data_IF_523989563079
#
_entry.id   IF_523989563079
#
_cell.length_a   1.000
_cell.length_b   1.000
_cell.length_c   1.000
_cell.angle_alpha   90.00
_cell.angle_beta   90.00
_cell.angle_gamma   90.00
#
_symmetry.space_group_name_H-M   'P 1'
#
loop_
_entity.id
_entity.type
_entity.pdbx_description
1 polymer ?
#
# COMPACT_ATOMS: atom_id res chain seq x y z
N UNK A 1 -0.50 23.01 10.50
CA UNK A 1 -0.77 22.53 10.01
C UNK A 1 -0.07 22.04 8.60
N UNK A 2 0.65 20.82 8.90
CA UNK A 2 1.57 20.25 8.22
C UNK A 2 0.89 19.63 6.63
N UNK A 3 1.32 20.35 5.80
CA UNK A 3 0.88 19.45 4.02
C UNK A 3 1.61 18.53 4.21
N UNK A 4 1.37 17.40 4.04
CA UNK A 4 1.90 16.19 4.46
C UNK A 4 2.33 15.90 2.85
N UNK A 5 2.85 16.16 2.46
CA UNK A 5 3.77 16.42 1.41
C UNK A 5 5.21 15.57 1.83
N UNK A 6 5.09 14.02 1.27
CA UNK A 6 6.58 13.63 1.75
C UNK A 6 6.17 11.89 3.14
N UNK A 7 4.86 12.56 3.31
CA UNK A 7 4.52 11.21 4.39
C UNK A 7 5.13 9.53 4.46
N UNK A 8 5.19 8.79 3.23
CA UNK A 8 5.54 7.66 3.08
C UNK A 8 6.90 7.60 2.23
N UNK A 9 6.80 8.67 1.04
CA UNK A 9 8.50 8.79 0.52
C UNK A 9 7.65 8.28 -0.69
N UNK A 10 6.69 7.98 -1.58
CA UNK A 10 6.42 6.98 -3.03
C UNK A 10 4.77 7.92 -3.42
N UNK A 11 4.70 9.01 -2.54
CA UNK A 11 3.70 10.05 -3.18
C UNK A 11 3.48 9.62 -4.49
N UNK A 12 5.03 10.46 -4.84
CA UNK A 12 4.61 10.40 -6.92
C UNK A 12 3.84 9.14 -7.26
N UNK A 13 4.72 8.32 -7.00
CA UNK A 13 4.50 6.87 -7.74
C UNK A 13 3.12 5.88 -7.24
N UNK A 14 2.56 6.97 -6.40
CA UNK A 14 0.53 6.40 -5.55
C UNK A 14 0.35 7.10 -6.94
N UNK A 15 0.88 8.65 -7.10
CA UNK A 15 -0.47 9.57 -7.91
C UNK A 15 -0.20 9.12 -9.33
N UNK A 16 1.20 8.84 -9.97
CA UNK A 16 1.22 8.19 -11.65
C UNK A 16 0.79 7.23 -11.66
N UNK A 17 0.62 5.95 -10.98
CA UNK A 17 -0.32 4.35 -10.79
C UNK A 17 -1.35 5.03 -10.68
N UNK A 18 -2.23 5.87 -10.15
CA UNK A 18 -3.58 5.62 -9.93
C UNK A 18 -4.28 5.58 -11.11
N UNK A 19 -5.15 5.03 -11.61
CA UNK A 19 -6.24 5.47 -12.41
C UNK A 19 -7.76 5.71 -12.32
N UNK A 20 -8.19 6.48 -13.20
CA UNK A 20 -9.62 7.00 -12.52
C UNK A 20 -10.49 6.29 -13.44
N UNK A 21 -11.41 6.07 -11.66
CA UNK A 21 -12.32 4.57 -11.87
C UNK A 21 -14.11 5.84 -11.91
N UNK A 22 -14.68 5.48 -12.84
CA UNK A 22 -16.44 5.97 -12.51
C UNK A 22 -17.32 5.37 -11.72
N UNK A 23 -17.22 5.81 -10.84
CA UNK A 23 -18.15 5.27 -9.72
C UNK A 23 -19.45 5.05 -9.89
N UNK A 24 -20.21 6.74 -10.30
CA UNK A 24 -21.54 7.50 -10.38
C UNK A 24 -21.62 8.12 -11.23
N UNK A 25 -22.38 8.00 -12.54
CA UNK A 25 -22.67 8.96 -13.84
C UNK A 25 -21.85 10.33 -13.62
N UNK A 26 -20.60 10.51 -14.26
CA UNK A 26 -20.20 11.72 -14.16
C UNK A 26 -19.50 12.16 -12.95
N UNK A 27 -18.74 10.80 -12.25
CA UNK A 27 -17.55 10.79 -10.95
C UNK A 27 -16.95 10.35 -10.94
N UNK A 28 -15.72 10.62 -11.71
CA UNK A 28 -14.50 9.68 -11.66
C UNK A 28 -13.23 10.00 -11.17
N UNK A 29 -13.32 9.90 -9.94
CA UNK A 29 -12.23 9.89 -8.82
C UNK A 29 -10.87 9.64 -9.51
N UNK A 30 -9.64 9.83 -9.64
CA UNK A 30 -8.15 9.41 -9.34
C UNK A 30 -8.28 8.34 -8.65
N UNK A 31 -8.20 7.06 -8.29
CA UNK A 31 -8.06 6.45 -6.93
C UNK A 31 -6.48 5.27 -7.22
N UNK A 32 -5.72 5.24 -6.22
CA UNK A 32 -4.43 4.68 -6.15
C UNK A 32 -4.79 3.20 -6.03
N UNK A 33 -3.71 2.75 -6.69
CA UNK A 33 -3.95 1.19 -7.52
C UNK A 33 -3.91 0.12 -6.66
N UNK A 34 -3.65 -0.77 -6.61
CA UNK A 34 -3.87 -1.98 -5.45
C UNK A 34 -2.67 -2.16 -5.00
N UNK A 35 -2.02 -2.04 -5.50
CA UNK A 35 -0.40 -2.25 -5.15
C UNK A 35 0.32 -1.03 -4.67
N UNK A 36 -0.22 0.12 -4.82
CA UNK A 36 0.08 1.63 -3.93
C UNK A 36 -0.41 0.87 -2.71
N UNK A 37 -1.86 0.36 -2.46
CA UNK A 37 -2.91 0.45 -1.42
C UNK A 37 -2.31 -0.73 -0.27
N UNK A 38 -2.14 -1.98 -1.48
CA UNK A 38 -0.81 -2.64 -0.64
C UNK A 38 0.23 -2.44 0.20
N UNK A 39 1.29 -1.66 -0.28
CA UNK A 39 2.45 -0.90 -0.03
C UNK A 39 2.05 -0.11 1.51
N UNK A 40 0.82 1.08 1.23
CA UNK A 40 0.56 1.83 2.07
C UNK A 40 0.00 1.25 3.43
N UNK A 41 -0.50 0.15 3.25
CA UNK A 41 -1.54 -0.63 4.36
C UNK A 41 -0.35 -1.38 5.06
N UNK A 42 0.95 -1.76 4.34
CA UNK A 42 1.93 -2.57 5.32
C UNK A 42 2.84 -1.47 5.78
N UNK A 43 2.91 -0.16 5.37
CA UNK A 43 3.48 0.50 5.53
C UNK A 43 2.99 1.19 7.05
N UNK A 44 1.83 1.37 7.35
CA UNK A 44 0.92 1.75 8.39
C UNK A 44 0.50 0.45 9.23
N UNK A 45 0.52 -0.79 8.98
CA UNK A 45 0.09 -1.68 9.75
C UNK A 45 0.79 -1.78 10.55
N UNK A 46 -0.17 -2.25 12.35
CA UNK A 46 0.83 -2.35 13.51
C UNK A 46 -0.98 -2.62 14.19
N UNK A 47 0.00 -4.29 15.05
CA UNK A 47 -1.72 -4.78 15.65
C UNK A 47 -2.02 -4.46 16.74
N UNK A 48 -1.12 -3.28 17.45
CA UNK A 48 -1.73 -2.77 18.66
C UNK A 48 -2.83 -1.55 18.37
N UNK A 49 -2.29 -0.79 17.43
CA UNK A 49 -2.85 0.43 17.21
C UNK A 49 -3.44 1.26 15.75
N UNK A 50 -3.72 -0.12 14.89
CA UNK A 50 -3.75 -0.20 13.64
C UNK A 50 -4.22 -1.10 13.29
N UNK A 51 -5.29 -2.51 13.59
CA UNK A 51 -6.03 -3.79 13.32
C UNK A 51 -7.02 -3.14 11.89
N UNK A 52 -7.11 -2.28 12.17
CA UNK A 52 -8.21 -2.08 10.25
C UNK A 52 -7.22 -2.02 9.43
N UNK A 53 -6.10 -1.59 9.48
CA UNK A 53 -5.28 -1.77 8.18
C UNK A 53 -4.39 -3.12 7.87
N UNK A 54 -4.46 -3.92 9.16
CA UNK A 54 -3.90 -5.28 8.88
C UNK A 54 -5.43 -6.07 8.08
N UNK A 55 -6.57 -6.07 8.05
CA UNK A 55 -7.94 -6.06 7.88
C UNK A 55 -8.01 -5.55 6.31
N UNK A 56 -7.70 -4.40 5.84
CA UNK A 56 -7.57 -4.08 4.69
C UNK A 56 -6.63 -4.43 4.21
N UNK A 57 -5.69 -4.66 4.14
CA UNK A 57 -4.29 -5.39 3.52
C UNK A 57 -4.70 -7.40 3.16
N UNK A 58 -5.41 -7.53 4.46
CA UNK A 58 -5.55 -9.17 3.49
C UNK A 58 -6.70 -9.14 2.40
N UNK A 59 -7.94 -7.76 2.59
CA UNK A 59 -8.55 -8.11 1.51
C UNK A 59 -7.96 -7.57 0.20
N UNK A 60 -7.10 -6.72 0.70
CA UNK A 60 -6.55 -6.61 -0.94
C UNK A 60 -5.29 -7.43 -1.12
N UNK A 61 -4.97 -8.05 -0.54
CA UNK A 61 -3.82 -9.39 -0.52
C UNK A 61 -4.80 -10.60 -1.18
N UNK A 62 -5.89 -10.88 -0.61
CA UNK A 62 -7.29 -11.75 -1.64
C UNK A 62 -7.23 -11.20 -2.87
N UNK A 63 -7.58 -9.62 -3.07
CA UNK A 63 -7.69 -9.62 -4.54
C UNK A 63 -6.69 -9.56 -5.50
N UNK A 64 -5.33 -9.60 -5.14
CA UNK A 64 -4.44 -9.03 -5.92
C UNK A 64 -4.01 -9.98 -6.71
N UNK A 65 -3.71 -9.52 -8.01
CA UNK A 65 -2.74 -10.65 -9.36
C UNK A 65 -1.03 -10.55 -8.42
N UNK A 66 -0.58 -12.05 -8.82
CA UNK A 66 0.79 -11.59 -8.66
C UNK A 66 1.71 -10.51 -9.27
N UNK A 67 1.28 -9.96 -9.87
CA UNK A 67 2.36 -8.41 -10.52
C UNK A 67 1.91 -7.64 -9.90
N UNK A 68 0.81 -7.31 -9.08
CA UNK A 68 0.12 -6.33 -7.85
C UNK A 68 0.96 -6.48 -7.02
N UNK A 69 1.08 -7.39 -6.43
CA UNK A 69 1.89 -7.79 -5.19
C UNK A 69 3.39 -7.41 -5.28
N UNK A 70 4.06 -7.98 -6.41
CA UNK A 70 5.36 -7.94 -6.94
C UNK A 70 5.70 -5.98 -7.35
N UNK A 71 4.68 -5.36 -7.92
CA UNK A 71 4.42 -3.84 -7.68
C UNK A 71 4.85 -3.21 -6.65
N UNK A 72 3.77 -4.06 -5.75
CA UNK A 72 3.77 -3.21 -3.82
C UNK A 72 5.35 -3.88 -3.39
N UNK A 73 5.93 -4.63 -3.87
CA UNK A 73 7.14 -4.90 -3.42
C UNK A 73 7.99 -3.89 -3.35
N UNK A 74 8.11 -3.48 -4.96
CA UNK A 74 9.15 -2.36 -5.50
C UNK A 74 8.32 -1.29 -5.08
N UNK A 75 7.36 -0.73 -4.45
CA UNK A 75 7.26 0.30 -3.46
C UNK A 75 7.65 0.31 -2.37
N UNK A 76 7.51 -0.96 -1.35
CA UNK A 76 8.11 -0.82 -0.68
C UNK A 76 9.69 -0.75 -0.10
N UNK A 77 10.04 -0.83 -1.39
CA UNK A 77 11.90 -0.99 -1.58
C UNK A 77 11.95 0.54 -1.91
N UNK A 78 11.40 1.10 -2.46
CA UNK A 78 11.78 2.42 -2.58
C UNK A 78 11.35 3.36 -1.63
N UNK A 79 10.28 3.25 -0.44
CA UNK A 79 9.97 3.03 0.71
C UNK A 79 11.40 3.33 1.79
N UNK A 80 11.59 1.82 1.83
CA UNK A 80 12.84 1.51 2.22
C UNK A 80 14.08 2.21 1.71
N UNK A 81 14.13 2.45 0.92
CA UNK A 81 15.17 3.45 0.13
C UNK A 81 15.52 4.76 1.02
N UNK A 82 14.30 5.24 0.51
CA UNK A 82 14.17 7.07 1.03
C UNK A 82 14.35 7.35 2.27
N UNK A 83 14.13 6.08 2.95
CA UNK A 83 14.11 6.56 4.62
C UNK A 83 12.77 6.11 5.65
N UNK A 84 11.58 5.88 4.89
CA UNK A 84 10.15 5.92 5.29
C UNK A 84 9.75 5.05 5.66
N UNK A 85 10.44 3.80 5.84
CA UNK A 85 9.93 2.56 6.66
C UNK A 85 9.41 2.78 8.04
N UNK A 86 9.56 3.80 8.69
CA UNK A 86 9.29 3.80 10.05
C UNK A 86 10.01 2.25 11.44
N UNK A 87 11.26 2.33 10.94
CA UNK A 87 12.06 0.98 11.74
C UNK A 87 11.71 -0.25 11.32
N UNK A 88 10.81 -0.23 10.09
CA UNK A 88 10.18 -1.49 10.10
C UNK A 88 11.25 -2.54 8.85
N UNK A 89 11.26 -3.62 8.99
CA UNK A 89 11.20 -4.57 7.63
C UNK A 89 10.37 -4.94 6.85
N UNK A 90 9.46 -3.87 6.22
CA UNK A 90 8.57 -3.82 4.57
C UNK A 90 8.02 -4.84 3.60
N UNK A 91 9.52 -5.43 3.61
CA UNK A 91 9.54 -6.63 2.56
C UNK A 91 9.45 -8.41 3.53
N UNK A 92 10.14 -8.05 4.96
CA UNK A 92 9.63 -9.36 5.70
C UNK A 92 8.10 -9.13 5.99
N UNK A 93 7.54 -8.01 6.53
CA UNK A 93 6.33 -8.20 7.07
C UNK A 93 5.28 -8.37 5.86
N UNK A 94 5.24 -7.66 4.48
CA UNK A 94 4.66 -7.98 3.28
C UNK A 94 4.55 -9.67 3.13
N UNK A 95 5.62 -10.44 3.64
CA UNK A 95 5.76 -11.64 3.18
C UNK A 95 4.99 -12.65 3.99
N UNK A 96 5.06 -11.68 5.68
CA UNK A 96 4.72 -12.75 6.65
C UNK A 96 2.96 -12.47 6.35
N UNK A 97 2.74 -11.74 5.90
CA UNK A 97 1.16 -10.95 5.76
C UNK A 97 0.82 -12.26 5.02
N UNK A 98 1.73 -12.39 3.80
CA UNK A 98 1.00 -13.54 2.24
C UNK A 98 0.85 -14.67 2.71
N UNK A 99 1.85 -14.88 3.52
CA UNK A 99 1.67 -16.54 4.37
C UNK A 99 0.65 -16.66 5.12
N UNK A 100 0.29 -15.35 5.74
CA UNK A 100 -0.66 -15.71 6.83
C UNK A 100 -1.93 -15.96 6.31
N UNK A 101 -2.66 -15.01 5.11
CA UNK A 101 -3.79 -15.03 4.08
C UNK A 101 -3.92 -15.52 3.12
N UNK A 102 -2.75 -15.89 2.56
CA UNK A 102 -2.93 -16.62 1.08
C UNK A 102 -1.85 -18.25 1.52
N UNK A 103 -3.17 -19.07 1.72
CA UNK A 103 -2.47 -20.42 1.21
C UNK A 103 -2.91 -20.97 0.19
#
# INVERSE_FOLDING_TARGET
MDLLFDSTGVEREVFESSSKIEIFPGLTPQVASRSSLIALKVLSANPKTRMKDIIDLQNLLDAASPTEVEDARRLLDLITKRGHNRNKDLQKDLNGYIKQFRN
#
